data_IF_416980055313
#
_entry.id   IF_416980055313
#
_cell.length_a   1.000
_cell.length_b   1.000
_cell.length_c   1.000
_cell.angle_alpha   90.00
_cell.angle_beta   90.00
_cell.angle_gamma   90.00
#
_symmetry.space_group_name_H-M   'P 1'
#
loop_
_entity.id
_entity.type
_entity.pdbx_description
1 polymer ?
#
# COMPACT_ATOMS: atom_id res chain seq x y z
N UNK A 1 -21.81 15.89 71.52
CA UNK A 1 -20.50 16.12 71.90
C UNK A 1 -19.84 14.87 71.23
N UNK A 2 -18.85 14.77 70.00
CA UNK A 2 -17.37 14.16 70.24
C UNK A 2 -17.44 12.11 70.07
N UNK A 3 -16.40 11.80 69.47
CA UNK A 3 -15.89 11.64 68.47
C UNK A 3 -15.45 10.35 68.18
N UNK A 4 -15.37 9.96 67.05
CA UNK A 4 -14.37 9.43 65.97
C UNK A 4 -13.37 8.46 66.22
N UNK A 5 -13.94 7.18 64.97
CA UNK A 5 -12.54 6.17 64.80
C UNK A 5 -12.53 4.97 65.74
N UNK A 6 -12.49 3.75 65.02
CA UNK A 6 -11.45 3.29 63.90
C UNK A 6 -11.75 2.59 63.21
N UNK A 7 -11.52 2.58 62.06
CA UNK A 7 -11.23 1.97 60.37
C UNK A 7 -10.91 0.33 60.97
N UNK A 8 -11.53 -0.75 60.72
CA UNK A 8 -11.03 -1.83 60.48
C UNK A 8 -10.52 -2.31 58.98
N UNK A 9 -9.72 -1.65 59.62
CA UNK A 9 -8.71 -1.77 58.01
C UNK A 9 -7.78 -3.88 58.43
N UNK A 10 -8.62 -4.64 57.83
CA UNK A 10 -8.57 -5.74 57.88
C UNK A 10 -7.97 -6.20 56.54
N UNK A 11 -6.69 -5.93 56.34
CA UNK A 11 -5.78 -6.05 55.23
C UNK A 11 -6.04 -7.50 54.99
N UNK A 12 -7.02 -7.89 53.99
CA UNK A 12 -6.81 -9.03 53.43
C UNK A 12 -5.65 -8.95 52.36
N UNK A 13 -4.51 -9.45 52.13
CA UNK A 13 -3.17 -9.35 51.70
C UNK A 13 -4.09 -10.53 50.63
N UNK A 14 -4.50 -9.72 49.53
CA UNK A 14 -4.33 -10.09 48.00
C UNK A 14 -3.38 -10.15 47.47
N UNK A 15 -2.54 -11.24 47.34
CA UNK A 15 -1.16 -11.20 46.58
C UNK A 15 -1.97 -11.61 45.08
N UNK A 16 -2.87 -10.54 44.79
CA UNK A 16 -2.70 -10.35 42.80
C UNK A 16 -2.10 -9.05 42.55
N UNK A 17 -0.86 -9.67 42.22
CA UNK A 17 -0.19 -8.81 41.91
C UNK A 17 -0.80 -8.76 40.33
N UNK A 18 -1.77 -6.94 40.57
CA UNK A 18 -2.60 -6.69 40.17
C UNK A 18 -1.74 -6.11 38.39
N UNK A 19 -1.17 -7.03 37.63
CA UNK A 19 -0.58 -6.77 36.15
C UNK A 19 -1.81 -5.98 35.08
N UNK A 20 -1.95 -5.16 35.87
CA UNK A 20 -3.03 -4.21 35.03
C UNK A 20 -2.08 -3.66 33.65
N UNK A 21 -1.93 -4.98 33.00
CA UNK A 21 -1.91 -4.34 31.52
C UNK A 21 -2.38 -3.00 31.09
N UNK A 22 -1.75 -2.18 31.21
CA UNK A 22 -2.57 -1.09 30.22
C UNK A 22 -3.12 -1.55 28.46
N UNK A 23 -4.46 -1.54 28.80
CA UNK A 23 -4.89 -2.27 28.03
C UNK A 23 -4.84 -0.63 26.87
N UNK A 24 -3.71 -0.84 25.76
CA UNK A 24 -3.62 0.13 25.01
C UNK A 24 -4.77 -0.33 24.08
N UNK A 25 -5.48 0.42 24.20
CA UNK A 25 -6.94 0.42 23.05
C UNK A 25 -5.55 1.30 21.82
N UNK A 26 -5.27 0.41 21.11
CA UNK A 26 -4.41 1.28 19.87
C UNK A 26 -5.47 1.76 18.64
N UNK A 27 -5.39 2.78 18.07
CA UNK A 27 -6.27 3.22 17.41
C UNK A 27 -5.87 2.04 15.75
N UNK A 28 -6.91 1.65 15.40
CA UNK A 28 -6.82 1.03 13.97
C UNK A 28 -6.55 1.75 13.27
N UNK A 29 -5.69 1.81 13.11
CA UNK A 29 -4.87 2.51 11.91
C UNK A 29 -5.07 1.85 10.68
N UNK A 30 -6.39 2.21 9.93
CA UNK A 30 -6.80 2.13 8.37
C UNK A 30 -6.20 2.69 7.55
N UNK A 31 -4.71 2.59 6.85
CA UNK A 31 -3.95 2.85 5.88
C UNK A 31 -4.92 3.02 4.58
N UNK A 32 -5.64 3.94 3.98
CA UNK A 32 -6.19 4.50 2.65
C UNK A 32 -5.39 4.41 2.02
N UNK A 33 -5.06 4.12 0.81
CA UNK A 33 -4.52 3.88 -0.50
C UNK A 33 -5.49 4.37 -1.61
N UNK A 34 -4.91 5.55 -2.15
CA UNK A 34 -5.88 5.62 -3.58
C UNK A 34 -4.99 6.19 -4.27
N UNK A 35 -5.93 6.26 -5.58
CA UNK A 35 -5.17 6.38 -6.94
C UNK A 35 -5.24 5.82 -7.93
N UNK A 36 -4.49 6.13 -9.56
CA UNK A 36 -4.91 5.77 -10.77
C UNK A 36 -3.56 5.35 -11.52
N UNK A 37 -3.82 4.41 -12.37
CA UNK A 37 -3.12 3.39 -12.87
C UNK A 37 -3.02 3.93 -14.33
N UNK A 38 -2.17 4.40 -15.26
CA UNK A 38 -2.23 5.02 -16.31
C UNK A 38 -0.91 4.06 -17.14
N UNK A 39 -1.39 3.63 -18.06
CA UNK A 39 -0.34 2.75 -19.20
C UNK A 39 0.10 3.85 -20.27
N UNK A 40 1.58 4.06 -20.58
CA UNK A 40 1.85 5.03 -21.05
C UNK A 40 2.62 4.55 -22.35
N UNK A 41 1.95 4.59 -23.53
CA UNK A 41 3.01 3.75 -24.86
C UNK A 41 3.22 5.16 -25.82
N UNK A 42 4.83 4.67 -26.56
CA UNK A 42 5.04 5.39 -27.75
C UNK A 42 4.27 5.20 -28.68
N UNK A 43 4.12 6.04 -29.66
CA UNK A 43 3.17 5.80 -31.09
C UNK A 43 4.40 6.81 -31.76
N UNK A 44 5.36 5.40 -32.32
CA UNK A 44 6.03 5.96 -33.28
C UNK A 44 6.00 6.93 -34.32
N UNK A 45 6.30 7.47 -34.93
CA UNK A 45 6.17 8.85 -35.53
C UNK A 45 7.00 8.44 -36.72
N UNK A 46 6.42 7.90 -37.98
CA UNK A 46 6.75 7.58 -39.75
C UNK A 46 7.93 8.77 -39.90
N UNK A 47 8.05 9.79 -39.29
CA UNK A 47 8.51 11.24 -39.88
C UNK A 47 9.77 11.43 -39.04
N UNK A 48 10.65 11.47 -39.27
CA UNK A 48 11.95 11.55 -37.83
C UNK A 48 11.99 13.37 -37.45
N UNK A 49 11.21 14.06 -38.06
CA UNK A 49 11.07 15.22 -37.26
C UNK A 49 9.79 15.77 -36.16
N UNK A 50 9.19 14.44 -35.97
CA UNK A 50 8.14 14.82 -35.02
C UNK A 50 7.96 14.25 -34.06
N UNK A 51 8.28 14.41 -32.77
CA UNK A 51 8.31 13.93 -31.47
C UNK A 51 7.53 12.99 -31.51
N UNK A 52 7.70 11.74 -30.84
CA UNK A 52 6.94 10.69 -30.62
C UNK A 52 5.78 11.02 -30.04
N UNK A 53 4.69 10.58 -30.60
CA UNK A 53 3.42 10.89 -28.87
C UNK A 53 3.28 10.16 -28.39
N UNK A 54 2.77 10.26 -27.41
CA UNK A 54 2.84 9.63 -26.51
C UNK A 54 1.41 9.53 -25.39
N UNK A 55 0.56 8.23 -26.23
CA UNK A 55 -0.72 7.99 -25.77
C UNK A 55 -0.87 7.09 -24.15
N UNK A 56 -2.28 8.18 -23.56
CA UNK A 56 -2.37 7.21 -22.40
C UNK A 56 -3.19 7.42 -21.96
N UNK A 57 -3.09 5.70 -21.64
CA UNK A 57 -4.83 4.87 -21.19
C UNK A 57 -4.57 4.92 -19.80
N UNK A 58 -6.01 4.14 -19.19
CA UNK A 58 -5.95 3.96 -18.05
C UNK A 58 -6.12 2.41 -17.56
N UNK A 59 -5.68 1.95 -16.98
CA UNK A 59 -5.20 0.95 -16.71
C UNK A 59 -6.41 -0.09 -15.54
N UNK A 60 -7.42 -0.99 -16.43
CA UNK A 60 -8.01 -1.24 -15.82
C UNK A 60 -7.64 -3.22 -15.66
N UNK A 61 -8.56 -3.70 -14.26
CA UNK A 61 -8.44 -4.75 -13.48
C UNK A 61 -6.71 -5.21 -13.74
N UNK A 62 -6.24 -4.18 -13.52
CA UNK A 62 -5.07 -4.61 -12.40
C UNK A 62 -4.96 -4.89 -11.22
N UNK A 63 -4.17 -6.18 -10.43
CA UNK A 63 -4.38 -6.42 -9.35
C UNK A 63 -3.65 -5.63 -8.50
N UNK A 64 -3.54 -4.71 -7.34
CA UNK A 64 -2.70 -4.09 -6.05
C UNK A 64 -2.78 -4.81 -4.96
N UNK A 65 -1.71 -5.01 -5.00
CA UNK A 65 -1.49 -5.79 -3.35
C UNK A 65 -0.50 -4.75 -2.64
N UNK A 66 -0.67 -4.11 -1.32
CA UNK A 66 0.28 -3.40 -0.31
C UNK A 66 1.23 -4.62 0.55
N UNK A 67 2.09 -4.21 0.36
CA UNK A 67 2.74 -5.31 1.66
C UNK A 67 4.02 -4.20 2.17
N UNK A 68 4.54 -4.48 3.02
CA UNK A 68 5.41 -3.84 4.44
C UNK A 68 7.00 -4.83 4.28
N UNK A 69 8.31 -4.46 3.79
CA UNK A 69 9.40 -5.06 3.64
C UNK A 69 10.27 -4.96 4.81
N UNK A 70 10.00 -5.11 5.99
CA UNK A 70 10.32 -5.54 7.17
C UNK A 70 10.76 -6.81 6.95
N UNK A 71 11.44 -7.52 8.53
CA UNK A 71 11.49 -8.91 8.61
C UNK A 71 10.81 -10.27 8.24
N UNK A 72 10.38 -10.14 7.15
CA UNK A 72 9.11 -10.98 6.35
C UNK A 72 8.26 -10.07 5.72
N UNK A 73 8.02 -10.10 4.03
CA UNK A 73 7.19 -9.25 3.25
C UNK A 73 5.70 -9.80 4.12
N UNK A 74 5.28 -8.51 4.78
CA UNK A 74 3.82 -8.81 5.15
C UNK A 74 2.79 -8.67 4.31
N UNK A 75 1.78 -8.87 4.27
CA UNK A 75 0.68 -8.54 3.56
C UNK A 75 -0.33 -8.14 4.29
N UNK A 76 -0.54 -6.78 3.72
CA UNK A 76 -1.20 -5.60 4.48
C UNK A 76 -2.57 -5.58 3.42
N UNK A 77 -2.69 -5.79 2.19
CA UNK A 77 -4.36 -5.88 1.81
C UNK A 77 -4.00 -5.78 0.19
N UNK A 78 -4.98 -5.74 -0.32
CA UNK A 78 -5.49 -5.98 -2.37
C UNK A 78 -6.44 -5.22 -2.54
N UNK A 79 -6.69 -4.67 -3.49
CA UNK A 79 -7.66 -4.36 -4.51
C UNK A 79 -7.46 -4.63 -5.95
N UNK A 80 -8.61 -4.40 -6.96
CA UNK A 80 -8.33 -4.32 -8.04
C UNK A 80 -9.07 -2.85 -8.56
N UNK A 81 -8.37 -2.60 -9.56
CA UNK A 81 -8.61 -0.91 -10.57
C UNK A 81 -9.31 -1.26 -11.48
N UNK A 82 -10.57 -0.25 -11.26
CA UNK A 82 -11.44 -0.13 -12.14
C UNK A 82 -11.64 0.30 -13.52
N UNK A 83 -12.30 0.68 -14.45
CA UNK A 83 -12.61 0.69 -15.76
C UNK A 83 -11.77 1.78 -16.09
N UNK A 84 -11.62 3.02 -15.56
CA UNK A 84 -11.52 4.21 -15.63
C UNK A 84 -9.55 4.32 -14.75
N UNK A 85 -9.09 3.12 -14.51
CA UNK A 85 -7.63 2.90 -14.00
C UNK A 85 -7.47 3.46 -12.32
N UNK A 86 -8.62 3.70 -11.79
CA UNK A 86 -9.09 4.17 -10.26
C UNK A 86 -9.08 3.52 -9.44
N UNK A 87 -8.38 3.14 -8.11
CA UNK A 87 -8.41 1.76 -7.41
C UNK A 87 -8.33 2.58 -6.01
N UNK A 88 -9.35 1.92 -5.07
CA UNK A 88 -8.61 2.39 -3.09
C UNK A 88 -8.59 1.17 -2.34
N UNK A 89 -7.65 0.95 -1.86
CA UNK A 89 -7.08 -0.07 -0.96
C UNK A 89 -7.34 0.63 0.32
N UNK A 90 -8.24 -0.63 1.39
CA UNK A 90 -7.81 -0.14 2.67
C UNK A 90 -7.06 -1.55 3.14
N UNK A 91 -5.68 -1.17 4.02
CA UNK A 91 -4.62 -1.74 4.77
C UNK A 91 -5.86 -2.44 5.73
N UNK A 92 -5.40 -4.21 5.83
CA UNK A 92 -5.47 -4.83 7.41
C UNK A 92 -5.04 -4.43 7.81
N UNK A 93 -5.63 -3.77 9.24
CA UNK A 93 -4.52 -3.46 10.42
C UNK A 93 -3.80 -4.75 11.03
N UNK A 94 -2.90 -4.94 11.40
CA UNK A 94 -2.34 -5.54 12.48
C UNK A 94 -2.26 -4.64 13.87
N UNK A 95 -2.58 -5.30 14.76
CA UNK A 95 -2.51 -4.50 16.32
C UNK A 95 -1.19 -4.13 16.81
N UNK A 96 -0.54 -4.62 15.88
CA UNK A 96 1.04 -4.20 15.97
C UNK A 96 1.96 -3.55 15.21
N UNK A 97 1.25 -2.46 14.42
CA UNK A 97 1.75 -1.13 13.89
C UNK A 97 1.62 0.07 14.63
N UNK A 98 2.75 0.29 14.96
CA UNK A 98 3.00 1.90 15.83
C UNK A 98 3.33 3.44 14.87
N UNK A 99 2.88 2.96 13.76
CA UNK A 99 2.99 4.31 12.97
C UNK A 99 3.36 4.01 11.00
N UNK A 100 3.29 5.07 10.42
CA UNK A 100 3.89 4.61 9.21
C UNK A 100 5.39 4.84 8.81
N UNK A 101 6.00 5.35 10.01
CA UNK A 101 7.68 5.69 10.57
C UNK A 101 8.10 4.57 10.27
N UNK A 102 7.71 3.32 11.19
CA UNK A 102 8.09 1.97 11.29
C UNK A 102 7.75 0.77 9.89
N UNK A 103 7.39 1.45 9.03
CA UNK A 103 6.78 0.61 7.33
C UNK A 103 7.56 0.94 6.31
N UNK A 104 8.06 -0.10 5.85
CA UNK A 104 9.18 -0.35 4.42
C UNK A 104 7.59 -0.32 3.05
N UNK A 105 6.59 0.43 3.31
CA UNK A 105 5.48 0.36 2.40
C UNK A 105 5.70 -0.28 1.37
N UNK A 106 5.04 -1.09 -0.03
CA UNK A 106 5.30 -0.75 -1.16
C UNK A 106 4.31 -1.74 -2.01
N UNK A 107 3.38 -1.32 -2.78
CA UNK A 107 2.68 -1.94 -4.25
C UNK A 107 3.23 -3.02 -4.58
N UNK A 108 3.12 -3.96 -4.72
CA UNK A 108 2.87 -5.23 -6.20
C UNK A 108 1.32 -4.60 -7.13
N UNK A 109 2.09 -4.21 -8.42
CA UNK A 109 1.04 -4.05 -9.24
C UNK A 109 1.10 -5.05 -10.52
N UNK A 110 0.28 -5.97 -10.43
CA UNK A 110 0.08 -6.97 -11.42
C UNK A 110 -0.94 -6.20 -12.46
N UNK A 111 -0.22 -6.24 -13.92
CA UNK A 111 -0.92 -5.57 -14.83
C UNK A 111 -0.52 -6.06 -16.26
N UNK A 112 -1.51 -5.65 -17.52
CA UNK A 112 -1.12 -5.46 -18.62
C UNK A 112 -0.41 -5.06 -19.43
N UNK A 113 -0.20 -3.28 -19.05
CA UNK A 113 0.25 -2.38 -19.98
C UNK A 113 1.94 -2.61 -20.16
N UNK A 114 2.00 -3.11 -21.28
CA UNK A 114 3.01 -3.25 -21.88
C UNK A 114 4.25 -1.82 -22.33
N UNK A 115 3.51 -0.89 -22.39
CA UNK A 115 3.88 0.49 -22.97
C UNK A 115 4.33 0.23 -24.39
N UNK A 116 6.32 -0.01 -24.27
CA UNK A 116 6.57 -0.62 -25.56
C UNK A 116 7.43 -1.73 -25.05
N UNK A 117 7.69 -2.36 -24.24
CA UNK A 117 8.02 -3.51 -23.95
C UNK A 117 8.29 -4.60 -24.76
N UNK A 118 8.98 -4.63 -25.69
CA UNK A 118 9.18 -5.32 -26.82
C UNK A 118 7.85 -6.13 -27.25
N UNK A 119 7.28 -5.51 -28.70
CA UNK A 119 6.09 -6.56 -29.53
C UNK A 119 5.71 -7.83 -29.67
N UNK A 120 6.76 -8.54 -28.96
CA UNK A 120 6.87 -10.05 -28.96
C UNK A 120 6.52 -10.14 -27.07
N UNK A 121 5.55 -9.82 -26.47
CA UNK A 121 4.99 -10.46 -25.57
C UNK A 121 4.00 -11.70 -25.57
N UNK A 122 3.91 -12.49 -25.88
CA UNK A 122 3.45 -13.75 -25.90
C UNK A 122 1.83 -12.81 -25.27
N UNK A 123 0.82 -13.44 -25.68
CA UNK A 123 -0.50 -12.71 -25.13
C UNK A 123 -1.16 -13.01 -23.66
N UNK A 124 -0.29 -13.87 -23.12
CA UNK A 124 -0.39 -14.65 -22.12
C UNK A 124 -0.07 -14.10 -20.29
N UNK A 125 1.12 -13.56 -21.01
CA UNK A 125 1.99 -12.42 -19.71
C UNK A 125 1.61 -11.65 -18.93
N UNK A 126 1.70 -11.83 -17.76
CA UNK A 126 1.62 -10.44 -16.85
C UNK A 126 2.72 -9.90 -16.33
N UNK A 127 2.56 -8.54 -15.95
CA UNK A 127 3.39 -7.92 -15.62
C UNK A 127 4.10 -7.10 -14.37
N UNK A 128 4.29 -7.67 -13.49
CA UNK A 128 4.15 -7.16 -12.05
C UNK A 128 5.07 -5.59 -12.09
N UNK A 129 5.16 -4.60 -11.15
CA UNK A 129 5.37 -3.62 -10.95
C UNK A 129 5.61 -3.30 -9.74
N UNK A 130 6.93 -2.71 -9.20
CA UNK A 130 6.69 -2.41 -7.65
C UNK A 130 6.95 -0.92 -7.70
N UNK A 131 5.99 -0.68 -6.68
CA UNK A 131 5.60 0.87 -6.38
C UNK A 131 6.61 1.25 -4.61
N UNK A 132 7.47 1.89 -4.41
CA UNK A 132 7.97 1.95 -3.36
C UNK A 132 7.01 3.20 -3.06
N UNK A 133 6.47 2.87 -1.48
CA UNK A 133 5.49 4.17 -0.89
C UNK A 133 6.18 4.64 0.40
N UNK A 134 7.97 4.20 1.00
CA UNK A 134 8.92 5.01 1.82
C UNK A 134 9.12 5.63 1.77
N UNK A 135 9.30 6.40 0.10
CA UNK A 135 9.62 7.78 -0.07
C UNK A 135 8.49 9.26 -0.17
N UNK A 136 7.50 8.61 0.41
CA UNK A 136 6.22 9.37 0.57
C UNK A 136 5.73 9.95 1.52
N UNK A 137 5.42 10.86 1.67
CA UNK A 137 4.79 11.89 2.88
C UNK A 137 3.46 11.44 3.17
N UNK A 138 3.15 10.86 4.65
CA UNK A 138 1.99 10.21 4.91
C UNK A 138 0.51 10.93 4.40
N UNK A 139 1.17 12.29 4.52
CA UNK A 139 -0.53 12.58 3.60
C UNK A 139 -1.08 12.02 2.13
N UNK A 140 0.04 11.56 1.49
CA UNK A 140 -0.05 11.00 -0.10
C UNK A 140 0.15 10.41 -0.43
N UNK A 141 -1.52 9.47 0.01
CA UNK A 141 -2.05 8.63 -0.46
C UNK A 141 -2.92 8.78 -1.97
N UNK A 142 -2.92 9.68 -2.86
CA UNK A 142 -3.69 9.88 -3.44
C UNK A 142 -2.98 9.67 -4.76
N UNK A 143 -2.42 8.64 -5.15
CA UNK A 143 -1.02 8.35 -6.73
C UNK A 143 -1.21 8.55 -7.36
N UNK A 144 -0.81 9.11 -8.33
CA UNK A 144 -0.72 8.95 -9.94
C UNK A 144 0.48 7.73 -10.46
N UNK A 145 -0.15 6.91 -10.79
CA UNK A 145 1.09 5.52 -10.74
C UNK A 145 0.82 5.36 -12.51
N UNK A 146 2.12 5.70 -13.05
CA UNK A 146 2.33 5.67 -14.47
C UNK A 146 2.83 4.51 -14.94
N UNK A 147 2.68 4.07 -15.35
CA UNK A 147 3.63 2.35 -15.99
C UNK A 147 4.06 2.18 -17.53
N UNK A 148 3.98 1.09 -18.19
CA UNK A 148 5.08 1.18 -19.34
C UNK A 148 6.03 2.07 -19.52
N UNK A 149 6.27 2.92 -20.89
CA UNK A 149 6.99 3.63 -21.72
C UNK A 149 7.51 4.48 -20.75
N UNK A 150 8.85 4.62 -20.48
CA UNK A 150 9.92 6.03 -19.75
C UNK A 150 9.27 5.65 -18.34
N UNK A 151 8.91 4.82 -17.75
CA UNK A 151 8.12 4.36 -16.15
C UNK A 151 9.97 3.82 -15.26
N UNK A 152 9.90 4.52 -14.56
CA UNK A 152 10.86 4.10 -13.59
C UNK A 152 10.85 2.62 -12.51
N UNK A 153 9.57 2.59 -12.77
CA UNK A 153 9.38 1.07 -11.77
C UNK A 153 10.01 0.00 -12.46
N UNK A 154 10.29 -0.56 -11.20
CA UNK A 154 10.85 -1.96 -11.68
C UNK A 154 9.85 -3.09 -11.93
N UNK A 155 10.13 -3.75 -12.99
CA UNK A 155 8.82 -3.76 -13.62
C UNK A 155 9.72 -5.84 -14.18
N UNK A 156 8.93 -6.39 -13.63
CA UNK A 156 9.06 -8.39 -13.56
C UNK A 156 8.01 -8.76 -14.66
N UNK A 157 8.62 -9.53 -15.83
CA UNK A 157 7.71 -10.34 -16.86
C UNK A 157 7.40 -11.78 -16.01
N UNK A 158 6.22 -12.07 -15.69
CA UNK A 158 5.64 -13.09 -15.45
C UNK A 158 5.31 -13.77 -16.43
N UNK A 159 4.94 -15.02 -17.43
CA UNK A 159 4.67 -16.24 -18.18
C UNK A 159 5.37 -17.20 -17.34
#
# INVERSE_FOLDING_TARGET
MNKIKIFLIIFLVINLSSYIYPFKIFPQLNYKISGKLECMTFIPSNISIIPSQVRVTPISNAQIQLWDEDDGDDFLGETTSLNDGTFKLNAKTSSEFFGIADLEPYLLIKHKCIGNLEEKIEQECWLISRYDLSALPEEKYNLGIRLGAGSRLRTNRIC
#
